data_IF_229895923278
#
_entry.id   IF_229895923278
#
_cell.length_a   1.000
_cell.length_b   1.000
_cell.length_c   1.000
_cell.angle_alpha   90.00
_cell.angle_beta   90.00
_cell.angle_gamma   90.00
#
_symmetry.space_group_name_H-M   'P 1'
#
loop_
_entity.id
_entity.type
_entity.pdbx_description
1 polymer ?
#
# COMPACT_ATOMS: atom_id res chain seq x y z
N UNK A 1 -9.66 16.12 15.65
CA UNK A 1 -9.83 15.64 16.45
C UNK A 1 -8.54 13.68 16.11
N UNK A 2 -8.03 13.36 16.77
CA UNK A 2 -7.60 12.24 16.52
C UNK A 2 -8.48 11.13 16.94
N UNK A 3 -9.21 10.01 15.99
CA UNK A 3 -9.86 9.00 15.95
C UNK A 3 -9.09 7.82 15.85
N UNK A 4 -9.67 7.19 16.90
CA UNK A 4 -8.52 5.96 17.41
C UNK A 4 -9.89 4.09 16.86
N UNK A 5 -9.10 3.63 15.96
CA UNK A 5 -10.32 2.44 15.71
C UNK A 5 -9.78 1.35 16.75
N UNK A 6 -10.75 0.60 17.19
CA UNK A 6 -10.73 -0.19 17.82
C UNK A 6 -11.23 -1.54 17.52
N UNK A 7 -11.27 -2.65 16.92
CA UNK A 7 -11.21 -3.76 16.25
C UNK A 7 -12.62 -4.37 17.25
N UNK A 8 -12.56 -4.56 18.59
CA UNK A 8 -13.68 -4.74 19.47
C UNK A 8 -15.21 -4.05 19.21
N UNK A 9 -15.21 -2.65 18.06
CA UNK A 9 -16.10 -1.93 18.16
C UNK A 9 -17.26 -2.83 16.95
N UNK A 10 -16.68 -3.94 16.38
CA UNK A 10 -17.86 -4.67 15.20
C UNK A 10 -18.48 -5.99 16.38
N UNK A 11 -18.23 -6.04 17.86
CA UNK A 11 -18.53 -6.81 18.30
C UNK A 11 -19.20 -6.17 19.55
N UNK A 12 -19.38 -4.80 19.68
CA UNK A 12 -19.42 -4.22 20.86
C UNK A 12 -20.46 -3.43 20.54
N UNK A 13 -21.68 -2.73 20.63
CA UNK A 13 -22.70 -1.82 20.17
C UNK A 13 -22.50 -0.44 21.49
N UNK A 14 -21.19 -0.56 21.61
CA UNK A 14 -20.51 0.98 22.43
C UNK A 14 -21.16 2.11 21.89
N UNK A 15 -22.11 2.84 21.48
CA UNK A 15 -22.37 4.13 21.28
C UNK A 15 -20.93 5.13 21.37
N UNK A 16 -20.45 5.04 22.15
CA UNK A 16 -19.26 6.19 22.47
C UNK A 16 -18.22 5.91 21.32
N UNK A 17 -17.75 5.01 21.21
CA UNK A 17 -17.10 4.60 19.60
C UNK A 17 -17.45 4.82 18.20
N UNK A 18 -19.08 5.48 18.05
CA UNK A 18 -19.54 6.12 17.58
C UNK A 18 -19.54 7.82 17.45
N UNK A 19 -19.71 8.05 18.48
CA UNK A 19 -19.80 9.42 18.48
C UNK A 19 -19.55 10.81 18.13
N UNK A 20 -18.01 9.87 17.59
CA UNK A 20 -17.09 11.14 16.46
C UNK A 20 -17.50 10.83 15.22
N UNK A 21 -18.06 9.91 15.06
CA UNK A 21 -18.11 9.77 13.46
C UNK A 21 -19.50 10.20 12.96
N UNK A 22 -20.30 10.15 14.04
CA UNK A 22 -21.66 11.06 13.83
C UNK A 22 -22.05 12.28 14.05
N UNK A 23 -21.38 12.94 14.93
CA UNK A 23 -21.15 13.80 15.68
C UNK A 23 -20.81 15.13 14.23
N UNK A 24 -19.93 14.89 13.66
CA UNK A 24 -19.12 15.17 12.69
C UNK A 24 -19.60 14.51 11.22
N UNK A 25 -20.24 13.68 11.47
CA UNK A 25 -21.24 13.19 9.65
C UNK A 25 -20.40 12.73 8.95
N UNK A 26 -18.76 11.63 9.45
CA UNK A 26 -18.04 11.48 8.84
C UNK A 26 -18.54 10.39 7.67
N UNK A 27 -17.81 10.45 6.59
CA UNK A 27 -17.96 9.66 4.87
C UNK A 27 -17.00 8.86 4.79
N UNK A 28 -16.80 7.66 4.11
CA UNK A 28 -16.10 7.03 3.30
C UNK A 28 -16.63 6.68 2.17
N UNK A 29 -16.07 6.37 1.08
CA UNK A 29 -16.10 5.25 -0.32
C UNK A 29 -15.14 4.07 -0.42
N UNK A 30 -15.49 3.23 -0.73
CA UNK A 30 -14.61 1.94 -1.16
C UNK A 30 -14.81 2.17 -2.72
N UNK A 31 -13.54 2.22 -3.03
CA UNK A 31 -13.13 2.18 -4.48
C UNK A 31 -12.25 0.90 -5.19
N UNK A 32 -12.68 -0.19 -6.17
CA UNK A 32 -11.69 -1.15 -6.61
C UNK A 32 -11.35 -1.95 -5.42
N UNK A 33 -11.67 -2.45 -5.06
CA UNK A 33 -11.81 -3.14 -3.69
C UNK A 33 -12.72 -4.01 -2.73
N UNK A 34 -13.13 -5.49 -2.74
CA UNK A 34 -14.02 -5.48 -1.43
C UNK A 34 -13.40 -5.92 0.10
N UNK A 35 -13.27 -4.55 0.58
CA UNK A 35 -12.98 -4.27 1.92
C UNK A 35 -14.13 -4.74 2.67
N UNK A 36 -14.74 -5.58 3.19
CA UNK A 36 -15.31 -5.97 4.11
C UNK A 36 -15.28 -5.41 4.97
N UNK A 37 -14.22 -6.00 5.89
CA UNK A 37 -13.73 -5.96 7.66
C UNK A 37 -13.70 -4.79 7.70
N UNK A 38 -13.19 -3.62 6.73
CA UNK A 38 -12.68 -1.83 6.57
C UNK A 38 -14.27 -1.55 6.67
N UNK A 39 -14.85 -1.92 5.54
CA UNK A 39 -16.31 -1.38 6.22
C UNK A 39 -16.97 -1.41 7.55
N UNK A 40 -16.70 -2.98 7.92
CA UNK A 40 -17.39 -2.86 9.74
C UNK A 40 -16.47 -1.92 10.45
N UNK A 41 -15.26 -1.90 10.44
CA UNK A 41 -14.68 -1.02 11.16
C UNK A 41 -15.28 0.64 10.93
N UNK A 42 -15.28 0.90 10.06
CA UNK A 42 -15.86 2.34 10.08
C UNK A 42 -17.11 2.28 9.80
N UNK A 43 -18.04 1.42 9.49
CA UNK A 43 -19.74 1.81 10.50
C UNK A 43 -19.52 1.91 11.47
N UNK A 44 -18.78 0.55 12.57
CA UNK A 44 -19.02 0.66 14.34
C UNK A 44 -18.60 2.30 14.27
N UNK A 45 -17.65 2.41 13.98
CA UNK A 45 -17.28 3.73 14.40
C UNK A 45 -18.31 5.45 14.00
N UNK A 46 -19.38 5.22 13.77
CA UNK A 46 -20.06 6.04 13.00
C UNK A 46 -20.20 6.45 11.86
N UNK A 47 -19.12 6.03 10.83
CA UNK A 47 -18.54 6.59 9.39
C UNK A 47 -20.08 6.03 8.57
N UNK A 48 -20.27 6.66 7.50
CA UNK A 48 -21.59 6.42 6.74
C UNK A 48 -20.78 6.29 5.53
N UNK A 49 -21.40 4.81 4.85
CA UNK A 49 -20.45 4.80 3.52
C UNK A 49 -21.44 6.25 2.23
N UNK A 50 -20.96 6.71 1.36
CA UNK A 50 -21.07 7.05 0.81
C UNK A 50 -21.10 6.49 -1.35
N UNK A 51 -21.95 7.22 -2.21
CA UNK A 51 -21.55 6.43 -3.22
C UNK A 51 -19.81 6.65 -3.91
N UNK A 52 -18.99 5.72 -4.95
CA UNK A 52 -18.00 5.43 -5.23
C UNK A 52 -17.27 6.78 -6.35
N UNK A 53 -18.57 7.28 -6.66
CA UNK A 53 -18.27 8.67 -7.33
C UNK A 53 -18.60 9.70 -6.71
N UNK A 54 -19.27 9.73 -5.24
CA UNK A 54 -19.07 10.80 -4.49
C UNK A 54 -18.04 11.61 -4.66
N UNK A 55 -17.96 13.27 -4.42
CA UNK A 55 -16.74 14.06 -4.44
C UNK A 55 -16.45 14.42 -2.87
N UNK A 56 -17.96 14.64 -2.19
CA UNK A 56 -18.43 14.20 -0.54
C UNK A 56 -18.37 13.04 0.59
N UNK A 57 -16.46 12.73 0.94
CA UNK A 57 -16.06 12.16 1.42
C UNK A 57 -14.71 12.32 2.71
N UNK A 58 -14.91 11.99 3.78
CA UNK A 58 -13.60 12.03 4.22
C UNK A 58 -12.66 11.49 4.32
N UNK A 59 -12.53 9.62 4.10
CA UNK A 59 -11.70 8.84 3.56
C UNK A 59 -12.06 7.93 2.37
N UNK A 60 -10.96 7.76 1.52
CA UNK A 60 -11.08 7.02 0.14
C UNK A 60 -10.29 5.72 0.46
N UNK A 61 -10.69 4.75 0.75
CA UNK A 61 -10.36 3.34 0.74
C UNK A 61 -10.02 3.04 -1.10
N UNK A 62 -8.92 2.66 -1.07
CA UNK A 62 -8.93 1.70 -2.68
C UNK A 62 -7.82 0.77 -2.34
N UNK A 63 -8.04 -0.23 -3.20
CA UNK A 63 -7.13 -1.44 -3.74
C UNK A 63 -6.10 -1.03 -4.96
N UNK A 64 -5.87 -0.22 -4.89
CA UNK A 64 -5.24 0.24 -6.23
C UNK A 64 -4.19 1.67 -5.88
N UNK A 65 -3.09 2.03 -6.52
CA UNK A 65 -2.76 2.89 -6.39
C UNK A 65 -3.49 4.55 -7.14
N UNK A 66 -3.90 5.72 -6.66
CA UNK A 66 -4.24 6.55 -7.34
C UNK A 66 -3.25 7.72 -8.09
N UNK A 67 -3.59 7.64 -9.38
CA UNK A 67 -2.79 8.58 -10.70
C UNK A 67 -2.51 10.26 -9.67
N UNK A 68 -1.71 10.36 -9.37
CA UNK A 68 -1.10 11.74 -9.56
C UNK A 68 -1.97 13.14 -9.45
N UNK A 69 -2.81 12.97 -10.54
CA UNK A 69 -3.67 14.40 -10.38
C UNK A 69 -4.51 14.20 -9.68
N UNK A 70 -5.55 12.75 -9.19
CA UNK A 70 -6.31 12.49 -8.28
C UNK A 70 -5.95 13.11 -6.72
N UNK A 71 -4.58 12.60 -6.23
CA UNK A 71 -3.91 13.12 -5.31
C UNK A 71 -3.76 14.45 -4.94
N UNK A 72 -3.57 15.36 -5.91
CA UNK A 72 -3.30 16.31 -5.83
C UNK A 72 -5.14 17.22 -5.74
N UNK A 73 -6.13 16.34 -6.68
CA UNK A 73 -7.09 17.39 -6.36
C UNK A 73 -7.98 16.68 -4.86
N UNK A 74 -7.38 16.15 -3.94
CA UNK A 74 -7.96 16.28 -2.57
C UNK A 74 -7.94 17.36 -1.82
N UNK A 75 -9.29 17.56 -1.24
CA UNK A 75 -9.40 18.60 -0.30
C UNK A 75 -8.58 18.22 1.01
N UNK A 76 -8.52 19.61 1.97
CA UNK A 76 -7.61 19.32 3.60
C UNK A 76 -8.35 18.22 4.50
N UNK A 77 -9.35 18.12 4.44
CA UNK A 77 -10.22 17.23 4.81
C UNK A 77 -10.70 15.29 4.53
N UNK A 78 -10.03 15.56 2.90
CA UNK A 78 -10.47 14.21 2.54
C UNK A 78 -8.90 13.59 2.84
N UNK A 79 -8.66 12.47 3.07
CA UNK A 79 -7.74 11.42 2.73
C UNK A 79 -8.04 10.16 2.80
N UNK A 80 -6.91 9.15 1.95
CA UNK A 80 -6.33 8.24 1.15
C UNK A 80 -5.57 7.46 1.90
N UNK A 81 -5.97 5.88 1.27
CA UNK A 81 -5.13 4.65 2.20
C UNK A 81 -3.80 4.17 1.26
N UNK A 82 -3.35 5.52 0.40
CA UNK A 82 -2.37 5.31 -0.48
C UNK A 82 -0.97 6.62 0.17
N UNK A 83 0.14 6.70 0.29
CA UNK A 83 1.01 7.34 -0.02
C UNK A 83 1.52 7.58 -1.25
N UNK A 84 1.74 8.38 -2.33
CA UNK A 84 2.11 9.15 -3.59
C UNK A 84 3.51 8.38 -3.67
N UNK A 85 3.71 7.33 -4.79
CA UNK A 85 4.54 6.65 -4.96
C UNK A 85 5.05 5.78 -3.94
N UNK A 86 4.26 4.88 -2.96
CA UNK A 86 4.59 4.11 -2.22
C UNK A 86 5.55 2.86 -2.70
N UNK A 87 4.50 2.52 -4.27
CA UNK A 87 5.32 1.91 -4.79
C UNK A 87 7.25 1.55 -5.17
N UNK A 88 7.62 2.77 -4.97
CA UNK A 88 9.20 2.43 -4.98
C UNK A 88 9.77 1.13 -4.19
N UNK A 89 8.96 1.12 -3.21
CA UNK A 89 9.16 0.27 -1.62
C UNK A 89 8.55 -0.84 -2.06
N UNK A 90 7.01 -0.95 -2.33
CA UNK A 90 6.85 -2.10 -2.12
C UNK A 90 6.53 -2.75 -3.68
N UNK A 91 6.49 -2.54 -4.47
CA UNK A 91 7.34 -3.76 -6.10
C UNK A 91 8.50 -3.76 -6.09
N UNK A 92 8.85 -5.16 -6.64
CA UNK A 92 10.38 -5.67 -6.63
C UNK A 92 11.44 -5.33 -7.25
N UNK A 93 11.39 -4.80 -8.35
CA UNK A 93 11.88 -4.07 -9.44
C UNK A 93 12.95 -2.83 -9.03
N UNK A 94 11.97 -2.01 -8.09
CA UNK A 94 11.77 -1.05 -7.68
C UNK A 94 12.77 -0.74 -6.19
N UNK A 95 12.47 -1.84 -5.20
CA UNK A 95 12.63 -2.05 -4.03
C UNK A 95 14.57 -2.52 -4.33
N UNK A 96 14.42 -3.46 -5.36
CA UNK A 96 15.95 -3.99 -5.33
C UNK A 96 16.91 -2.32 -5.79
N UNK A 97 16.28 -1.68 -7.05
CA UNK A 97 16.99 -0.36 -7.55
C UNK A 97 17.27 0.73 -6.13
N UNK A 98 16.18 0.60 -5.53
CA UNK A 98 16.27 1.59 -4.61
C UNK A 98 17.14 0.83 -3.22
N UNK A 99 17.31 -0.56 -3.43
CA UNK A 99 18.62 -0.77 -1.99
C UNK A 99 19.84 -0.31 -2.61
N UNK A 100 20.20 -1.33 -3.97
CA UNK A 100 21.22 -0.44 -4.72
C UNK A 100 22.04 0.67 -4.38
N UNK A 101 21.01 1.53 -4.86
CA UNK A 101 21.63 2.91 -4.70
C UNK A 101 22.17 3.36 -3.18
N UNK A 102 21.41 2.67 -2.20
CA UNK A 102 21.84 2.91 -0.45
C UNK A 102 22.69 2.14 -0.59
N UNK A 103 23.62 0.98 -1.15
CA UNK A 103 24.28 0.41 -0.94
C UNK A 103 25.64 1.02 -1.49
N UNK A 104 25.30 1.93 -2.59
CA UNK A 104 26.21 2.81 -3.24
C UNK A 104 26.83 3.77 -2.58
N UNK A 105 25.69 4.57 -1.84
CA UNK A 105 25.53 6.26 -0.90
C UNK A 105 26.28 5.60 0.53
N UNK A 106 25.68 4.29 0.79
CA UNK A 106 26.06 4.10 2.31
C UNK A 106 26.69 3.61 2.10
N UNK A 107 27.35 2.30 1.52
CA UNK A 107 28.01 1.32 1.76
C UNK A 107 27.09 -0.11 1.45
N UNK A 108 27.99 -1.25 0.93
CA UNK A 108 27.11 -2.15 1.05
C UNK A 108 27.07 -3.04 1.94
N UNK A 109 28.00 -3.30 3.04
CA UNK A 109 26.96 -3.61 4.21
C UNK A 109 25.97 -3.24 5.35
N UNK A 110 26.31 -1.90 4.75
CA UNK A 110 24.88 -0.92 5.40
C UNK A 110 23.38 -1.35 5.05
N UNK A 111 23.53 -1.85 3.77
CA UNK A 111 22.21 -2.19 2.99
C UNK A 111 22.47 -3.77 2.32
N UNK A 112 22.71 -4.44 3.25
CA UNK A 112 23.04 -5.89 2.81
C UNK A 112 21.77 -6.59 3.38
N UNK A 113 20.49 -5.93 2.96
CA UNK A 113 19.44 -6.90 3.42
C UNK A 113 18.57 -7.34 2.13
N UNK A 114 19.34 -7.56 1.08
CA UNK A 114 18.49 -8.02 0.05
C UNK A 114 19.47 -9.03 -0.49
N UNK A 115 18.84 -10.37 -0.78
CA UNK A 115 19.53 -11.13 -1.62
C UNK A 115 20.07 -10.74 -3.05
N UNK A 116 21.34 -11.58 -3.71
CA UNK A 116 21.41 -10.93 -5.09
C UNK A 116 20.20 -10.79 -6.08
N UNK A 117 20.19 -10.07 -7.17
CA UNK A 117 18.67 -10.06 -7.90
C UNK A 117 19.25 -8.64 -8.91
N UNK A 118 18.18 -9.73 -9.97
CA UNK A 118 18.63 -8.94 -11.52
C UNK A 118 17.39 -8.78 -12.15
N UNK A 119 17.01 -7.62 -12.93
CA UNK A 119 16.19 -7.14 -13.45
C UNK A 119 15.66 -7.90 -14.84
N UNK A 120 15.11 -8.50 -15.30
CA UNK A 120 14.73 -8.65 -16.62
C UNK A 120 14.31 -8.22 -17.93
N UNK A 121 14.48 -8.39 -18.93
CA UNK A 121 15.77 -8.37 -19.17
C UNK A 121 16.86 -7.62 -19.54
N UNK A 122 16.95 -6.77 -18.79
CA UNK A 122 17.53 -5.61 -18.65
C UNK A 122 19.11 -6.00 -18.06
N UNK A 123 19.33 -6.63 -16.92
CA UNK A 123 20.15 -7.16 -16.32
C UNK A 123 21.12 -9.15 -16.50
N UNK A 124 20.13 -9.09 -17.98
CA UNK A 124 20.14 -10.63 -18.52
C UNK A 124 21.58 -11.49 -18.51
N UNK A 125 22.29 -10.48 -18.93
CA UNK A 125 24.17 -10.66 -19.34
C UNK A 125 24.65 -10.87 -17.93
N UNK A 126 24.58 -10.02 -17.03
CA UNK A 126 24.97 -9.95 -15.57
C UNK A 126 24.59 -11.49 -14.93
N UNK A 127 22.81 -11.56 -14.85
CA UNK A 127 22.27 -12.98 -14.24
C UNK A 127 23.62 -13.93 -14.85
N UNK A 128 23.68 -14.04 -16.55
CA UNK A 128 24.61 -14.99 -17.24
C UNK A 128 25.82 -15.13 -16.59
N UNK A 129 26.54 -14.14 -16.46
CA UNK A 129 27.94 -14.57 -15.57
C UNK A 129 28.04 -14.55 -14.37
N UNK A 130 27.05 -14.08 -13.48
CA UNK A 130 27.07 -14.90 -12.28
C UNK A 130 26.44 -16.07 -12.13
N UNK A 131 25.38 -16.72 -12.67
CA UNK A 131 24.97 -18.43 -13.28
C UNK A 131 26.11 -19.25 -13.18
N UNK A 132 27.08 -18.58 -13.95
CA UNK A 132 28.39 -19.69 -14.36
C UNK A 132 29.49 -19.52 -13.69
N UNK A 133 29.02 -18.82 -12.74
CA UNK A 133 30.54 -19.00 -11.42
C UNK A 133 29.66 -19.52 -10.30
N UNK A 134 28.78 -19.58 -9.97
CA UNK A 134 27.83 -20.19 -8.83
C UNK A 134 26.34 -20.61 -9.25
N UNK A 135 26.22 -22.08 -9.99
CA UNK A 135 24.91 -22.73 -10.40
C UNK A 135 23.67 -23.39 -9.27
N UNK A 136 23.78 -22.28 -8.42
CA UNK A 136 22.59 -22.77 -7.46
C UNK A 136 21.50 -21.92 -7.56
N UNK A 137 20.19 -22.85 -6.87
CA UNK A 137 19.22 -22.55 -7.37
C UNK A 137 18.71 -20.80 -7.50
N UNK A 138 18.08 -20.56 -8.09
CA UNK A 138 17.89 -19.37 -8.07
C UNK A 138 15.91 -19.07 -8.23
N UNK A 139 15.31 -18.24 -7.87
CA UNK A 139 13.75 -17.94 -7.64
C UNK A 139 13.46 -16.85 -9.15
N UNK A 140 12.91 -17.33 -9.68
CA UNK A 140 12.68 -15.86 -10.61
C UNK A 140 10.98 -15.46 -10.18
N UNK A 141 10.52 -14.17 -10.12
CA UNK A 141 9.26 -13.45 -9.99
C UNK A 141 8.95 -12.34 -10.62
N UNK A 142 8.07 -12.17 -10.77
CA UNK A 142 6.65 -11.20 -11.79
C UNK A 142 7.07 -9.87 -10.64
N UNK A 143 7.64 -8.85 -11.08
CA UNK A 143 7.70 -7.08 -10.77
C UNK A 143 6.92 -6.41 -9.68
N UNK A 144 5.52 -6.89 -10.44
CA UNK A 144 4.10 -6.82 -9.70
C UNK A 144 3.21 -7.80 -9.02
N UNK A 145 3.65 -8.56 -9.36
CA UNK A 145 2.46 -9.69 -8.96
C UNK A 145 2.33 -10.15 -7.38
N UNK A 146 1.87 -10.37 -6.45
CA UNK A 146 1.33 -10.94 -5.57
C UNK A 146 0.87 -12.41 -4.99
N UNK A 147 0.75 -12.95 -3.52
CA UNK A 147 0.22 -14.68 -3.41
C UNK A 147 0.89 -15.57 -4.31
N UNK A 148 2.09 -15.71 -4.12
CA UNK A 148 3.05 -16.45 -4.89
C UNK A 148 2.85 -16.90 -6.71
N UNK A 149 1.57 -15.92 -7.20
CA UNK A 149 1.59 -16.20 -8.96
C UNK A 149 2.91 -15.68 -9.32
N UNK A 150 3.26 -16.46 -10.37
CA UNK A 150 3.33 -15.91 -11.90
C UNK A 150 5.02 -16.78 -11.57
#
# INVERSE_FOLDING_TARGET
>A
PVLVFHAEAILTNDSYLRLIGERYHLSYKIVRTDSRLVRSILTAHGFHEVHPNSNDYNLMWTGSHLKPYLLRSLTDIQKVNHFPRSYELTRKDRLYKNVSRMQLAHGFKTFHILPQTFILPTEYQDFCNTYSKDRGPWIVKPVASSRGRG
#
